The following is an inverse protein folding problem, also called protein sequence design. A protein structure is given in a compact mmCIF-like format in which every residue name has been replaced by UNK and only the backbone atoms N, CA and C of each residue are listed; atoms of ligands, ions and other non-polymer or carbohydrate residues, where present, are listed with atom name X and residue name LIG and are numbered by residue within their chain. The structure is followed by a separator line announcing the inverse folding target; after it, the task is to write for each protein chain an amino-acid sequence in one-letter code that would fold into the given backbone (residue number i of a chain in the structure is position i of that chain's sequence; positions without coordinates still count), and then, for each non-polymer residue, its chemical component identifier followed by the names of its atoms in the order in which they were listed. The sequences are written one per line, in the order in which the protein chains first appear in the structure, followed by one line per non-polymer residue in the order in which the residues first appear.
data_IF_861925124780
#
_entry.id   IF_861925124780
#
_cell.length_a   1.000
_cell.length_b   1.000
_cell.length_c   1.000
_cell.angle_alpha   90.00
_cell.angle_beta   90.00
_cell.angle_gamma   90.00
#
_symmetry.space_group_name_H-M   'P 1'
#
loop_
_entity.id
_entity.type
_entity.pdbx_description
1 polymer ?
#
# COMPACT_ATOMS: atom_id res chain seq x y z
N UNK A 1 71.71 53.39 15.49
CA UNK A 1 71.42 51.99 14.61
C UNK A 1 70.56 50.86 15.40
N UNK A 2 69.88 50.85 15.61
CA UNK A 2 69.09 50.00 16.17
C UNK A 2 67.93 49.65 15.78
N UNK A 3 67.39 48.55 15.00
CA UNK A 3 66.26 47.66 14.49
C UNK A 3 65.25 47.46 15.90
N UNK A 4 63.73 48.12 16.08
CA UNK A 4 62.93 47.84 16.60
C UNK A 4 62.23 46.86 15.86
N UNK A 5 61.80 45.40 16.02
CA UNK A 5 61.38 44.35 15.50
C UNK A 5 60.07 44.51 17.07
N UNK A 6 59.08 44.88 16.31
CA UNK A 6 57.65 44.94 16.45
C UNK A 6 56.88 43.52 16.64
N UNK A 7 56.92 42.33 17.48
CA UNK A 7 56.08 41.51 16.90
C UNK A 7 54.85 41.87 17.31
N UNK A 8 53.55 41.80 16.98
CA UNK A 8 52.15 41.55 16.51
C UNK A 8 51.74 40.13 17.20
N UNK A 9 51.21 39.87 18.07
CA UNK A 9 50.41 39.23 19.00
C UNK A 9 49.21 38.86 17.72
N UNK A 10 48.75 37.88 17.05
CA UNK A 10 47.80 37.37 16.59
C UNK A 10 46.70 36.75 17.23
N UNK A 11 45.98 37.54 18.16
CA UNK A 11 44.49 36.56 18.96
C UNK A 11 43.59 35.65 18.26
N UNK A 12 44.09 34.66 18.57
CA UNK A 12 42.80 33.70 17.75
C UNK A 12 42.01 33.46 18.86
N UNK A 13 40.67 34.32 18.62
CA UNK A 13 39.22 33.88 19.09
C UNK A 13 39.27 32.77 18.76
N UNK A 14 38.70 31.85 19.52
CA UNK A 14 37.91 30.46 19.28
C UNK A 14 36.56 30.62 18.46
N UNK A 15 36.61 30.89 17.65
CA UNK A 15 34.74 30.59 16.78
C UNK A 15 33.98 29.77 17.58
N UNK A 16 33.44 30.09 18.86
CA UNK A 16 32.27 29.18 19.32
C UNK A 16 31.34 29.03 18.31
N UNK A 17 31.04 27.57 17.44
CA UNK A 17 30.17 27.29 16.69
C UNK A 17 28.83 27.02 17.68
N UNK A 18 27.95 28.04 17.04
CA UNK A 18 26.91 28.22 17.46
C UNK A 18 26.32 26.53 17.83
N UNK A 19 25.70 25.93 18.33
CA UNK A 19 24.94 24.87 17.94
C UNK A 19 23.85 24.91 16.76
N UNK A 20 23.78 24.05 15.86
CA UNK A 20 22.98 23.90 14.66
C UNK A 20 21.54 23.54 15.34
N UNK A 21 20.86 25.02 15.20
CA UNK A 21 19.15 25.07 15.63
C UNK A 21 18.54 24.15 15.28
N UNK A 22 18.40 22.51 15.75
CA UNK A 22 17.47 21.32 15.03
C UNK A 22 16.49 21.68 14.77
N UNK A 23 16.45 21.50 13.08
CA UNK A 23 15.75 22.50 12.67
C UNK A 23 14.19 21.65 12.76
N UNK A 24 13.65 22.31 13.06
CA UNK A 24 12.07 22.13 14.04
C UNK A 24 11.26 21.70 12.59
N UNK A 25 10.64 20.19 13.07
CA UNK A 25 9.88 19.23 11.82
C UNK A 25 8.24 20.24 12.03
N UNK A 26 8.08 20.84 10.98
CA UNK A 26 6.93 21.59 10.53
C UNK A 26 5.49 20.76 11.02
N UNK A 27 5.74 19.40 10.45
CA UNK A 27 4.43 19.06 10.87
C UNK A 27 4.28 18.13 12.08
N UNK A 28 5.32 18.43 13.02
CA UNK A 28 5.29 17.63 14.49
C UNK A 28 3.58 18.40 15.01
N UNK A 29 3.21 19.52 15.02
CA UNK A 29 2.14 19.87 15.92
C UNK A 29 0.56 19.21 15.17
N UNK A 30 0.90 19.10 13.68
CA UNK A 30 -0.12 18.07 12.84
C UNK A 30 -0.53 16.85 13.41
N UNK A 31 0.99 16.40 13.49
CA UNK A 31 0.92 14.82 14.19
C UNK A 31 0.38 14.77 15.18
N UNK A 32 0.43 15.87 16.03
CA UNK A 32 -0.10 15.71 17.68
C UNK A 32 -1.32 15.51 17.96
N UNK A 33 -2.36 16.37 16.71
CA UNK A 33 -3.48 16.70 16.83
C UNK A 33 -4.58 15.82 16.15
N UNK A 34 -3.80 14.78 15.17
CA UNK A 34 -3.83 14.06 14.57
C UNK A 34 -4.18 12.44 15.32
N UNK A 35 -2.77 12.47 16.38
CA UNK A 35 -2.93 11.18 17.34
C UNK A 35 -3.56 10.95 18.30
N UNK A 36 -4.10 12.81 18.68
CA UNK A 36 -4.98 12.73 19.60
C UNK A 36 -6.39 12.78 19.62
N UNK A 37 -6.73 12.80 18.47
CA UNK A 37 -8.40 12.80 17.55
C UNK A 37 -8.50 11.20 17.01
N UNK A 38 -7.56 10.47 16.82
CA UNK A 38 -7.07 9.32 16.71
C UNK A 38 -6.94 7.91 17.59
N UNK A 39 -6.56 8.74 18.43
CA UNK A 39 -6.57 8.01 19.85
C UNK A 39 -7.52 6.88 20.13
N UNK A 40 -7.01 5.53 20.31
CA UNK A 40 -8.22 4.32 20.50
C UNK A 40 -8.21 4.58 22.27
N UNK A 41 -9.19 4.94 23.63
CA UNK A 41 -9.66 5.25 24.37
C UNK A 41 -10.21 4.28 25.21
N UNK A 42 -10.93 2.78 24.56
CA UNK A 42 -12.13 2.23 25.22
C UNK A 42 -11.60 0.89 26.04
N UNK A 43 -11.86 0.46 26.73
CA UNK A 43 -11.14 -0.57 28.23
C UNK A 43 -10.80 -1.14 27.12
N UNK A 44 -11.03 -1.80 26.14
CA UNK A 44 -11.08 -3.71 25.61
C UNK A 44 -10.16 -2.92 24.36
N UNK A 45 -9.73 -1.79 23.83
CA UNK A 45 -9.03 -1.58 22.55
C UNK A 45 -7.49 -1.83 22.55
N UNK A 46 -7.46 -1.61 21.33
CA UNK A 46 -5.95 -2.02 20.99
C UNK A 46 -5.34 -0.92 20.28
N UNK A 47 -4.29 -0.30 20.28
CA UNK A 47 -3.65 0.22 19.51
C UNK A 47 -2.03 -0.29 20.32
N UNK A 48 -1.05 -0.59 19.01
CA UNK A 48 -0.21 -1.03 19.12
C UNK A 48 0.56 -1.22 17.95
N UNK A 49 2.15 -1.33 18.09
CA UNK A 49 2.90 -1.43 17.30
C UNK A 49 3.96 -2.16 17.31
N UNK A 50 4.49 -3.64 16.55
CA UNK A 50 5.47 -4.46 17.11
C UNK A 50 6.11 -5.24 15.85
N UNK A 51 7.03 -5.63 16.01
CA UNK A 51 7.98 -6.69 15.12
C UNK A 51 7.98 -8.01 15.10
N UNK A 52 7.25 -9.03 13.80
CA UNK A 52 7.12 -10.08 13.69
C UNK A 52 8.33 -10.61 12.65
N UNK A 53 8.57 -11.84 12.72
CA UNK A 53 9.83 -12.39 11.75
C UNK A 53 8.92 -13.39 10.62
N UNK A 54 9.18 -12.71 9.85
CA UNK A 54 7.84 -13.58 8.63
C UNK A 54 9.23 -13.90 7.42
N UNK A 55 9.36 -15.31 7.11
CA UNK A 55 10.23 -15.92 6.42
C UNK A 55 11.38 -15.24 6.74
N UNK A 56 11.90 -15.03 8.02
CA UNK A 56 13.48 -15.38 8.16
C UNK A 56 13.58 -13.67 8.37
N UNK A 57 13.00 -12.74 8.06
CA UNK A 57 12.82 -11.10 7.80
C UNK A 57 12.35 -10.62 8.80
N UNK A 58 12.71 -9.63 9.58
CA UNK A 58 12.04 -8.49 10.95
C UNK A 58 11.06 -7.41 9.84
N UNK A 59 9.74 -7.44 10.25
CA UNK A 59 8.68 -6.64 9.64
C UNK A 59 7.64 -6.24 10.61
N UNK A 60 7.21 -5.15 10.27
CA UNK A 60 6.59 -4.25 11.43
C UNK A 60 5.22 -3.96 11.17
N UNK A 61 4.23 -4.03 12.23
CA UNK A 61 2.67 -4.58 12.02
C UNK A 61 2.38 -3.69 12.93
N UNK A 62 1.09 -2.42 13.06
CA UNK A 62 0.42 -1.61 13.58
C UNK A 62 -0.86 -2.38 13.83
N UNK A 63 -1.77 -2.28 14.91
CA UNK A 63 -2.70 -2.80 15.02
C UNK A 63 -3.56 -1.98 15.74
N UNK A 64 -5.03 -1.58 15.28
CA UNK A 64 -5.94 -1.14 15.73
C UNK A 64 -7.23 -1.19 15.93
N UNK A 65 -8.07 -1.02 17.11
CA UNK A 65 -9.35 -1.31 17.24
C UNK A 65 -10.04 -0.90 18.77
N UNK A 66 -11.36 -0.65 18.64
CA UNK A 66 -11.85 -0.14 19.88
C UNK A 66 -12.23 -1.15 20.55
N UNK A 67 -12.34 -2.67 20.04
CA UNK A 67 -12.57 -3.77 20.83
C UNK A 67 -11.70 -5.20 20.68
N UNK A 68 -10.70 -5.72 21.26
CA UNK A 68 -10.11 -6.68 20.51
C UNK A 68 -10.85 -8.04 19.68
N UNK A 69 -12.29 -7.62 20.64
CA UNK A 69 -13.30 -8.69 20.03
C UNK A 69 -13.58 -8.55 18.77
N UNK A 70 -13.80 -7.67 18.44
CA UNK A 70 -14.16 -7.48 16.98
C UNK A 70 -13.12 -8.89 15.66
N UNK A 71 -13.70 -8.54 14.43
CA UNK A 71 -12.42 -9.55 13.82
C UNK A 71 -11.76 -8.81 12.93
N UNK A 72 -10.72 -9.56 12.88
CA UNK A 72 -8.96 -9.06 12.44
C UNK A 72 -9.53 -8.33 10.68
N UNK A 73 -9.02 -7.53 10.74
CA UNK A 73 -9.07 -7.39 9.06
C UNK A 73 -7.41 -6.61 8.38
N UNK A 74 -7.05 -7.71 7.67
CA UNK A 74 -5.34 -7.65 7.75
C UNK A 74 -5.99 -6.52 6.22
N UNK A 75 -5.26 -5.42 6.57
CA UNK A 75 -5.04 -4.28 5.07
C UNK A 75 -3.60 -4.77 4.79
N UNK A 76 -3.21 -5.42 3.30
CA UNK A 76 -1.99 -5.40 2.62
C UNK A 76 -2.02 -4.41 1.63
N UNK A 77 -1.06 -3.57 1.63
CA UNK A 77 -0.66 -2.61 1.12
C UNK A 77 -0.45 -2.73 -0.72
N UNK A 78 -0.49 -1.46 -1.15
CA UNK A 78 -0.18 -1.59 -3.01
C UNK A 78 1.63 -1.60 -2.96
N UNK A 79 1.92 -0.85 -4.33
CA UNK A 79 2.97 -0.63 -4.95
C UNK A 79 3.14 -1.71 -6.03
N UNK A 80 4.51 -2.68 -5.60
CA UNK A 80 4.99 -2.92 -4.29
C UNK A 80 5.90 -1.71 -3.24
N UNK A 81 5.58 -2.36 -2.33
CA UNK A 81 6.49 -1.62 -1.38
C UNK A 81 5.82 0.18 -1.11
N UNK A 82 4.35 0.31 -1.91
CA UNK A 82 4.07 2.01 -1.20
C UNK A 82 3.27 1.50 -0.07
N UNK A 83 4.03 1.82 1.48
CA UNK A 83 2.65 1.13 2.26
C UNK A 83 1.26 2.16 2.62
N UNK A 84 0.40 1.74 2.82
CA UNK A 84 -0.72 2.73 3.60
C UNK A 84 -0.31 3.21 4.71
N UNK A 85 0.41 2.51 5.88
CA UNK A 85 -0.18 2.67 7.21
C UNK A 85 0.13 3.84 7.43
N UNK A 86 1.08 4.87 6.50
CA UNK A 86 1.45 5.94 6.97
C UNK A 86 0.46 7.23 6.58
N UNK A 87 -0.45 6.57 5.92
CA UNK A 87 -2.03 7.44 5.33
C UNK A 87 -2.92 6.93 6.03
N UNK A 88 -3.19 5.66 6.62
CA UNK A 88 -3.77 5.07 7.29
C UNK A 88 -4.78 6.12 7.98
N UNK A 89 -4.39 7.06 9.31
CA UNK A 89 -5.26 8.37 9.74
C UNK A 89 -6.04 8.69 9.01
N UNK A 90 -6.30 8.84 7.56
CA UNK A 90 -7.07 9.81 6.26
C UNK A 90 -8.38 8.95 6.98
N UNK A 91 -8.42 7.60 6.43
CA UNK A 91 -9.37 7.24 6.10
C UNK A 91 -10.03 5.90 7.35
N UNK A 92 -8.69 4.77 7.74
CA UNK A 92 -9.15 3.88 8.54
C UNK A 92 -10.14 4.28 10.18
N UNK A 93 -10.05 5.35 10.62
CA UNK A 93 -10.39 5.49 12.33
C UNK A 93 -11.93 4.88 11.77
N UNK A 94 -12.86 5.00 11.24
CA UNK A 94 -14.60 4.71 11.30
C UNK A 94 -14.06 2.76 11.21
N UNK A 95 -13.04 2.26 10.70
CA UNK A 95 -13.57 0.77 10.28
C UNK A 95 -12.63 0.45 11.75
N UNK A 96 -11.84 0.82 12.60
CA UNK A 96 -11.32 0.62 13.98
C UNK A 96 -12.88 0.59 14.92
N UNK A 97 -13.86 0.72 14.74
CA UNK A 97 -15.03 0.59 15.59
C UNK A 97 -15.39 -1.08 15.33
N UNK A 98 -15.37 -1.03 14.51
CA UNK A 98 -15.95 -2.37 13.58
C UNK A 98 -15.33 -3.68 13.81
N UNK A 99 -13.75 -3.57 13.29
CA UNK A 99 -12.71 -4.23 12.94
C UNK A 99 -11.45 -4.04 13.88
N UNK A 100 -10.66 -5.02 14.14
CA UNK A 100 -9.14 -4.75 14.81
C UNK A 100 -8.60 -4.83 13.78
N UNK A 101 -8.13 -3.48 12.89
CA UNK A 101 -6.92 -3.09 11.63
C UNK A 101 -5.70 -3.37 11.59
N UNK A 102 -5.41 -4.03 11.19
CA UNK A 102 -3.90 -4.53 10.72
C UNK A 102 -3.17 -4.01 9.75
N UNK A 103 -2.06 -2.84 9.84
CA UNK A 103 -1.62 -2.63 8.76
C UNK A 103 -0.44 -3.17 9.12
N UNK A 104 0.48 -3.39 7.68
CA UNK A 104 1.62 -4.51 7.63
C UNK A 104 3.02 -3.29 6.53
N UNK A 105 3.64 -3.23 7.12
CA UNK A 105 4.82 -2.92 6.36
C UNK A 105 5.77 -3.70 5.85
N UNK A 106 5.30 -4.63 4.69
CA UNK A 106 5.63 -5.54 4.39
C UNK A 106 7.41 -5.74 3.82
N UNK A 107 7.74 -6.94 3.65
CA UNK A 107 9.21 -7.09 3.32
C UNK A 107 9.87 -5.52 2.24
N UNK A 108 10.74 -5.28 2.91
CA UNK A 108 11.49 -4.47 2.19
C UNK A 108 10.84 -2.87 2.01
N UNK A 109 9.75 -2.82 2.70
CA UNK A 109 9.35 -1.34 2.71
C UNK A 109 8.57 -0.83 3.71
N UNK A 110 8.64 0.53 3.83
CA UNK A 110 8.37 1.02 5.11
C UNK A 110 9.11 1.05 6.64
N UNK A 111 9.16 1.03 7.38
CA UNK A 111 9.62 0.92 8.62
C UNK A 111 10.73 -0.84 8.83
N UNK A 112 9.93 -1.32 7.80
CA UNK A 112 10.39 -3.01 7.99
C UNK A 112 11.50 -2.90 6.71
N UNK A 113 11.90 -1.62 5.90
CA UNK A 113 13.04 -1.69 4.90
C UNK A 113 14.40 -0.95 6.31
N UNK A 114 13.97 -0.81 7.09
CA UNK A 114 14.70 0.05 8.38
C UNK A 114 15.41 -1.63 9.38
N UNK A 115 15.19 -2.21 9.24
CA UNK A 115 15.19 -3.57 9.76
C UNK A 115 16.20 -4.53 9.23
N UNK A 116 16.30 -4.91 8.09
CA UNK A 116 16.87 -5.43 7.26
C UNK A 116 18.13 -4.70 6.21
N UNK A 117 19.34 -5.74 6.12
CA UNK A 117 20.45 -5.51 5.08
C UNK A 117 19.63 -5.83 3.79
N UNK A 118 19.45 -4.58 2.62
CA UNK A 118 18.58 -4.79 1.83
C UNK A 118 19.73 -5.31 0.25
N UNK A 119 21.05 -5.67 0.63
CA UNK A 119 21.98 -6.40 0.12
C UNK A 119 21.17 -7.92 0.26
N UNK A 120 20.94 -8.43 1.27
CA UNK A 120 20.70 -9.57 2.05
C UNK A 120 18.87 -9.90 1.65
N UNK A 121 18.23 -8.94 1.94
CA UNK A 121 17.03 -8.85 1.49
C UNK A 121 16.55 -8.84 0.08
N UNK A 122 16.90 -8.73 -0.94
CA UNK A 122 16.60 -8.15 -2.73
C UNK A 122 16.64 -10.06 -3.54
N UNK A 123 17.07 -10.84 -2.55
CA UNK A 123 17.10 -12.14 -3.48
C UNK A 123 15.66 -12.76 -2.96
N UNK A 124 15.00 -12.50 -1.78
CA UNK A 124 14.10 -13.12 -1.30
C UNK A 124 12.61 -12.14 -1.51
N UNK A 125 13.36 -11.12 -2.32
CA UNK A 125 11.62 -10.19 -2.66
C UNK A 125 11.39 -11.09 -4.05
N UNK A 126 10.28 -12.42 -3.71
CA UNK A 126 9.69 -12.64 -4.44
C UNK A 126 8.34 -12.85 -3.97
N UNK A 127 7.10 -12.86 -5.31
CA UNK A 127 5.85 -13.16 -4.94
C UNK A 127 5.23 -14.33 -3.94
N UNK A 128 6.25 -15.68 -4.18
CA UNK A 128 5.81 -16.57 -3.26
C UNK A 128 6.22 -16.00 -1.72
N UNK A 129 7.26 -15.53 -1.94
CA UNK A 129 7.10 -14.99 -0.19
C UNK A 129 6.58 -13.93 0.12
N UNK A 130 6.10 -13.07 -0.31
CA UNK A 130 5.61 -12.57 -0.22
C UNK A 130 3.57 -13.03 0.49
N UNK A 131 3.17 -13.68 -0.43
CA UNK A 131 2.30 -14.43 -0.18
C UNK A 131 2.76 -15.24 1.07
N UNK A 132 3.45 -15.92 1.34
CA UNK A 132 3.70 -17.12 2.45
C UNK A 132 4.15 -15.95 3.83
N UNK A 133 4.76 -14.66 4.01
CA UNK A 133 4.81 -13.97 4.81
C UNK A 133 3.05 -13.47 5.01
N UNK A 134 2.40 -13.39 4.35
CA UNK A 134 0.95 -13.04 4.63
C UNK A 134 0.37 -14.49 5.15
N UNK A 135 0.64 -15.40 4.97
CA UNK A 135 -0.08 -16.35 5.31
C UNK A 135 1.10 -16.52 6.79
N UNK A 136 2.08 -16.48 7.23
CA UNK A 136 2.51 -16.53 8.22
C UNK A 136 2.22 -15.46 9.40
N UNK A 137 2.19 -14.46 8.99
CA UNK A 137 1.34 -13.61 9.67
C UNK A 137 -0.01 -13.24 10.56
N UNK A 138 -1.03 -14.17 9.46
CA UNK A 138 -2.49 -14.32 9.36
C UNK A 138 -2.12 -15.15 10.30
N UNK A 139 -1.37 -16.16 10.93
CA UNK A 139 -1.32 -17.16 12.01
C UNK A 139 -0.64 -16.84 12.73
N UNK A 140 0.04 -15.85 12.79
CA UNK A 140 0.44 -15.54 13.99
C UNK A 140 -0.51 -14.26 15.02
N UNK A 141 -0.99 -13.32 13.90
CA UNK A 141 -2.35 -12.87 14.47
C UNK A 141 -3.88 -13.27 14.71
N UNK A 142 -4.01 -14.58 14.77
CA UNK A 142 -4.72 -15.92 14.60
C UNK A 142 -4.69 -16.37 16.57
N UNK A 143 -3.14 -16.62 16.26
CA UNK A 143 -2.75 -16.72 17.43
C UNK A 143 -2.64 -15.75 18.87
N UNK A 144 -2.51 -14.86 18.20
CA UNK A 144 -2.05 -13.37 19.37
C UNK A 144 -3.50 -13.24 20.15
N UNK A 145 -4.30 -12.76 18.72
CA UNK A 145 -5.75 -12.07 19.56
C UNK A 145 -6.73 -13.27 19.72
N UNK A 146 -6.40 -14.52 19.49
CA UNK A 146 -7.53 -15.59 20.09
C UNK A 146 -8.90 -15.64 18.77
N UNK A 147 -8.26 -15.38 17.62
CA UNK A 147 -9.38 -15.51 16.13
C UNK A 147 -8.66 -17.02 15.70
N UNK A 148 -9.75 -17.42 14.75
CA UNK A 148 -9.40 -18.31 13.54
C UNK A 148 -9.28 -18.23 12.41
N UNK A 149 -9.96 -17.00 11.88
CA UNK A 149 -9.92 -16.73 10.71
C UNK A 149 -9.72 -14.91 10.65
N UNK A 150 -9.35 -14.40 9.39
CA UNK A 150 -9.66 -12.61 9.33
C UNK A 150 -9.78 -12.43 8.26
N UNK A 151 -10.45 -10.95 8.05
CA UNK A 151 -10.59 -10.61 6.39
C UNK A 151 -9.36 -10.45 6.05
N UNK A 152 -8.81 -10.31 4.74
CA UNK A 152 -7.76 -9.66 3.99
C UNK A 152 -8.05 -8.81 3.32
N UNK A 153 -8.31 -7.63 3.18
CA UNK A 153 -8.51 -6.62 2.28
C UNK A 153 -7.13 -6.24 1.76
N UNK A 154 -6.36 -6.36 0.45
CA UNK A 154 -5.51 -6.36 -0.42
C UNK A 154 -5.95 -5.01 -1.32
N UNK A 155 -5.12 -4.07 -1.49
CA UNK A 155 -4.97 -2.86 -2.43
C UNK A 155 -3.97 -2.78 -3.11
N UNK A 156 -4.28 -2.85 -4.72
CA UNK A 156 -3.15 -2.79 -5.60
C UNK A 156 -2.16 -4.42 -5.68
N UNK A 157 -0.85 -4.29 -5.72
CA UNK A 157 -0.39 -5.12 -5.58
C UNK A 157 -0.98 -6.18 -4.59
N UNK A 158 -0.69 -5.11 -2.86
CA UNK A 158 -1.20 -6.42 -2.11
C UNK A 158 -2.95 -7.39 -2.80
N UNK A 159 -3.16 -6.72 -3.47
CA UNK A 159 -4.84 -7.36 -4.07
C UNK A 159 -4.35 -8.57 -4.78
N UNK A 160 -2.81 -9.04 -5.16
CA UNK A 160 -2.53 -9.71 -5.86
C UNK A 160 -1.48 -10.88 -4.83
N UNK A 161 -1.36 -10.38 -3.70
CA UNK A 161 -0.61 -11.13 -2.50
C UNK A 161 -2.27 -11.65 -1.71
N UNK A 162 -3.13 -10.82 -1.60
CA UNK A 162 -4.15 -11.12 -1.03
C UNK A 162 -5.46 -12.92 -1.29
N UNK A 163 -5.41 -12.15 -2.87
CA UNK A 163 -5.69 -13.85 -4.03
C UNK A 163 -5.12 -15.05 -3.88
N UNK A 164 -3.67 -14.46 -3.80
CA UNK A 164 -3.00 -15.79 -3.23
C UNK A 164 -3.20 -16.47 -2.07
N UNK A 165 -3.00 -15.78 -1.05
CA UNK A 165 -3.58 -16.35 0.04
C UNK A 165 -5.10 -16.71 -0.23
N UNK A 166 -6.42 -16.22 -0.74
CA UNK A 166 -7.38 -16.72 -0.49
C UNK A 166 -7.19 -18.13 -1.36
N UNK A 167 -6.47 -17.94 -2.30
CA UNK A 167 -6.35 -19.46 -3.31
C UNK A 167 -6.02 -20.44 -2.52
N UNK A 168 -4.63 -20.04 -1.98
CA UNK A 168 -3.98 -21.22 -1.02
C UNK A 168 -4.29 -21.92 0.74
N UNK A 169 -4.96 -20.78 1.03
CA UNK A 169 -5.51 -21.16 2.83
C UNK A 169 -6.51 -20.30 2.62
N UNK A 170 -7.79 -20.71 1.80
CA UNK A 170 -9.23 -20.50 1.98
C UNK A 170 -9.71 -20.33 3.67
N UNK A 171 -9.42 -21.70 4.49
CA UNK A 171 -9.83 -22.16 5.65
C UNK A 171 -8.98 -20.92 6.72
N UNK A 172 -8.14 -19.90 6.58
CA UNK A 172 -7.39 -18.73 7.32
C UNK A 172 -8.23 -17.35 7.42
N UNK A 173 -9.40 -17.55 6.17
CA UNK A 173 -10.55 -16.68 5.98
C UNK A 173 -11.35 -16.41 6.04
N UNK A 174 -12.26 -15.66 6.61
CA UNK A 174 -13.77 -14.48 6.80
C UNK A 174 -14.31 -14.59 5.22
N UNK A 175 -13.39 -13.63 4.88
CA UNK A 175 -13.65 -12.93 3.43
C UNK A 175 -11.88 -12.57 2.74
N UNK A 176 -12.41 -12.70 1.38
CA UNK A 176 -11.70 -11.65 0.37
C UNK A 176 -11.87 -10.49 0.22
N UNK A 177 -11.06 -9.41 0.55
CA UNK A 177 -11.34 -8.03 -0.24
C UNK A 177 -10.70 -7.40 -1.58
N UNK A 178 -10.54 -7.48 -2.65
CA UNK A 178 -9.82 -6.84 -3.16
C UNK A 178 -10.05 -5.56 -3.54
N UNK A 179 -9.27 -4.39 -3.84
CA UNK A 179 -9.36 -3.14 -3.51
C UNK A 179 -8.40 -2.86 -4.95
N UNK A 180 -8.94 -2.13 -6.06
CA UNK A 180 -7.74 -1.58 -7.18
C UNK A 180 -7.38 -3.10 -7.14
N UNK A 181 -8.55 -4.15 -7.79
CA UNK A 181 -7.88 -5.38 -7.81
C UNK A 181 -6.60 -5.91 -9.24
N UNK A 182 -5.83 -6.04 -9.23
CA UNK A 182 -5.14 -6.77 -10.28
C UNK A 182 -5.02 -8.86 -10.60
N UNK A 183 -5.22 -8.76 -11.39
CA UNK A 183 -5.49 -10.50 -11.80
C UNK A 183 -4.29 -11.02 -12.99
N UNK A 184 -3.67 -10.41 -14.03
CA UNK A 184 -2.62 -10.28 -14.49
C UNK A 184 -2.13 -9.28 -15.25
N UNK A 185 -0.73 -9.52 -14.58
CA UNK A 185 0.67 -8.22 -14.42
C UNK A 185 0.44 -7.59 -16.14
N UNK A 186 1.32 -8.28 -16.87
CA UNK A 186 0.83 -7.82 -18.22
C UNK A 186 -0.34 -7.27 -19.17
N UNK A 187 -1.76 -8.26 -18.79
CA UNK A 187 -2.46 -7.61 -19.41
C UNK A 187 -3.13 -6.34 -18.64
N UNK A 188 -2.70 -5.89 -17.40
CA UNK A 188 -2.78 -4.53 -16.45
C UNK A 188 -2.11 -3.92 -17.13
N UNK A 189 -0.66 -4.14 -18.22
CA UNK A 189 0.01 -3.38 -18.15
C UNK A 189 -0.52 -2.59 -19.42
N UNK A 190 -1.13 -3.78 -20.38
CA UNK A 190 -0.73 -3.28 -21.62
C UNK A 190 -2.60 -2.94 -21.91
N UNK A 191 -3.56 -3.08 -21.09
CA UNK A 191 -4.81 -2.02 -20.87
C UNK A 191 -4.56 -1.05 -20.23
N UNK A 192 -3.83 -0.60 -19.68
CA UNK A 192 -3.76 0.46 -19.46
C UNK A 192 -2.91 1.37 -20.14
N UNK A 193 -1.68 0.92 -20.63
CA UNK A 193 -1.06 1.73 -21.72
C UNK A 193 -1.61 2.07 -23.23
N UNK A 194 -3.25 1.12 -23.43
CA UNK A 194 -3.96 1.17 -24.17
C UNK A 194 -4.72 2.52 -24.20
N UNK A 195 -5.07 2.28 -22.93
CA UNK A 195 -6.34 3.97 -22.13
C UNK A 195 -5.44 4.85 -22.20
N UNK A 196 -4.96 4.92 -21.94
CA UNK A 196 -3.12 6.25 -21.65
C UNK A 196 -3.04 6.97 -23.20
N UNK A 197 -3.09 5.70 -24.26
CA UNK A 197 -2.62 6.70 -25.35
C UNK A 197 -3.93 7.17 -26.03
N UNK A 198 -4.87 6.34 -26.02
CA UNK A 198 -6.63 6.86 -26.41
C UNK A 198 -6.60 8.16 -25.62
N UNK A 199 -6.59 8.25 -24.51
CA UNK A 199 -6.54 9.55 -23.56
C UNK A 199 -5.69 10.61 -24.75
N UNK A 200 -4.11 10.35 -24.57
CA UNK A 200 -3.49 11.26 -25.23
C UNK A 200 -3.41 11.51 -26.09
N UNK A 201 -3.97 10.74 -27.28
CA UNK A 201 -4.93 11.19 -28.45
C UNK A 201 -6.27 12.34 -28.50
N UNK A 202 -7.05 11.55 -27.44
CA UNK A 202 -8.43 12.70 -27.55
C UNK A 202 -7.91 14.08 -26.88
N UNK A 203 -7.21 14.46 -26.31
CA UNK A 203 -6.25 15.38 -25.45
C UNK A 203 -5.77 16.27 -26.81
N UNK A 204 -4.69 15.87 -27.94
CA UNK A 204 -3.89 16.25 -28.80
C UNK A 204 -2.68 15.97 -28.13
N UNK A 205 -2.31 15.62 -27.49
CA UNK A 205 -1.06 15.17 -25.93
C UNK A 205 -0.62 14.07 -26.94
N UNK A 206 0.78 14.80 -28.18
CA UNK A 206 1.08 14.36 -29.16
C UNK A 206 2.34 13.77 -28.44
N UNK A 207 3.08 14.30 -27.40
CA UNK A 207 4.35 14.06 -26.76
C UNK A 207 3.56 12.70 -26.02
N UNK A 208 2.96 12.41 -25.54
CA UNK A 208 2.62 11.53 -24.43
C UNK A 208 2.51 10.31 -25.71
N UNK A 209 1.54 10.19 -26.82
CA UNK A 209 1.79 9.08 -27.35
C UNK A 209 3.28 8.69 -27.62
N UNK A 210 3.96 9.87 -28.60
CA UNK A 210 5.33 9.19 -29.07
C UNK A 210 5.70 8.82 -27.70
N UNK A 211 5.66 8.76 -26.72
CA UNK A 211 6.88 8.64 -25.41
C UNK A 211 6.37 7.12 -25.09
N UNK A 212 4.73 6.68 -25.50
CA UNK A 212 4.38 5.34 -24.83
C UNK A 212 4.10 4.54 -26.35
N UNK A 213 4.55 4.76 -27.21
CA UNK A 213 4.72 3.84 -28.62
C UNK A 213 5.81 3.83 -28.48
N UNK A 214 7.09 4.44 -28.20
CA UNK A 214 8.65 4.11 -28.21
C UNK A 214 8.78 3.18 -27.03
N UNK A 215 7.64 2.74 -25.98
CA UNK A 215 8.26 1.60 -25.34
C UNK A 215 7.84 0.23 -25.82
N UNK A 216 7.31 0.01 -26.86
CA UNK A 216 7.70 -0.87 -27.74
C UNK A 216 8.73 -2.06 -27.76
N UNK A 217 8.91 -3.33 -27.29
CA UNK A 217 7.97 -4.18 -27.55
C UNK A 217 6.96 -4.29 -25.94
N UNK A 218 7.16 -3.47 -24.71
CA UNK A 218 6.56 -3.95 -23.61
C UNK A 218 5.24 -3.55 -23.88
N UNK A 219 4.35 -4.18 -22.74
CA UNK A 219 5.00 -5.41 -21.73
C UNK A 219 5.01 -6.56 -22.55
N UNK A 220 4.92 -6.79 -24.01
CA UNK A 220 5.13 -8.62 -24.18
C UNK A 220 6.37 -8.68 -24.76
N UNK A 221 7.12 -8.11 -24.30
CA UNK A 221 8.62 -8.36 -24.46
C UNK A 221 9.45 -8.77 -23.61
N UNK A 222 10.85 -9.59 -23.98
CA UNK A 222 11.40 -10.12 -22.62
C UNK A 222 11.48 -8.94 -21.41
N UNK A 223 11.50 -7.63 -21.81
CA UNK A 223 12.20 -6.77 -20.11
C UNK A 223 10.88 -6.14 -20.19
N UNK A 224 10.94 -6.32 -18.43
CA UNK A 224 9.78 -5.60 -17.94
C UNK A 224 10.12 -5.33 -16.81
N UNK A 225 10.45 -3.49 -16.54
CA UNK A 225 11.08 -3.10 -15.26
C UNK A 225 9.77 -1.82 -15.68
N UNK A 226 9.94 -1.47 -14.15
CA UNK A 226 9.37 -0.10 -13.75
C UNK A 226 9.79 0.97 -14.48
N UNK A 227 10.64 1.51 -15.09
CA UNK A 227 11.42 2.54 -15.67
C UNK A 227 10.63 2.28 -17.11
N UNK A 228 10.27 1.27 -17.51
CA UNK A 228 8.80 0.88 -18.40
C UNK A 228 7.40 1.16 -18.18
N UNK A 229 7.24 1.03 -17.27
CA UNK A 229 6.18 1.24 -16.54
C UNK A 229 5.89 2.70 -16.16
N UNK A 230 6.39 3.25 -15.48
CA UNK A 230 6.90 4.82 -15.41
C UNK A 230 6.86 5.45 -16.26
N UNK A 231 7.23 5.21 -17.71
CA UNK A 231 7.57 5.62 -18.71
C UNK A 231 5.87 6.09 -19.12
N UNK A 232 5.12 4.98 -19.19
CA UNK A 232 3.73 5.64 -19.32
C UNK A 232 2.38 5.82 -18.24
N UNK A 233 2.82 5.62 -17.32
CA UNK A 233 2.06 5.81 -15.63
C UNK A 233 2.28 7.20 -15.59
N UNK A 234 3.32 7.84 -15.84
CA UNK A 234 3.32 9.03 -15.40
C UNK A 234 2.30 9.73 -16.16
N UNK A 235 1.86 9.81 -17.94
CA UNK A 235 0.73 10.43 -18.27
C UNK A 235 -0.97 9.69 -17.95
N UNK A 236 -0.77 8.36 -17.72
CA UNK A 236 -2.03 7.90 -16.67
C UNK A 236 -2.21 8.56 -15.81
N UNK A 237 -1.89 8.91 -14.83
CA UNK A 237 -1.66 9.96 -13.25
C UNK A 237 -2.09 11.22 -14.11
N UNK A 238 -1.72 11.78 -15.07
CA UNK A 238 -2.31 12.99 -15.31
C UNK A 238 -3.42 12.83 -15.61
N UNK A 239 -4.00 11.90 -16.14
CA UNK A 239 -5.23 11.77 -16.89
C UNK A 239 -6.18 11.38 -15.91
N UNK A 240 -6.14 11.06 -14.86
CA UNK A 240 -6.89 10.91 -13.46
C UNK A 240 -6.97 9.42 -13.17
N UNK A 241 -5.89 8.04 -13.55
CA UNK A 241 -5.93 6.85 -13.48
C UNK A 241 -5.66 6.11 -12.15
N UNK A 242 -4.89 7.31 -11.42
CA UNK A 242 -4.48 7.24 -9.89
C UNK A 242 -5.63 7.77 -8.77
N UNK A 243 -6.40 9.08 -9.07
CA UNK A 243 -7.09 9.42 -8.47
C UNK A 243 -7.78 9.89 -9.73
N UNK A 244 -9.35 9.83 -9.55
CA UNK A 244 -10.17 10.40 -10.47
C UNK A 244 -10.39 11.91 -10.39
N UNK A 245 -10.61 12.27 -11.34
CA UNK A 245 -10.72 14.09 -11.62
C UNK A 245 -9.28 14.75 -11.13
N UNK A 246 -8.53 14.18 -11.00
CA UNK A 246 -6.98 14.49 -10.59
C UNK A 246 -5.99 14.47 -11.31
N UNK A 247 -4.94 15.76 -11.60
CA UNK A 247 -3.61 15.43 -12.41
C UNK A 247 -2.45 14.57 -11.61
N UNK A 248 -2.47 14.38 -10.80
CA UNK A 248 -1.39 14.49 -9.72
C UNK A 248 -1.75 13.91 -8.56
N UNK A 249 -0.79 12.89 -7.75
CA UNK A 249 -1.03 12.31 -6.36
C UNK A 249 -0.34 13.09 -5.21
N UNK A 250 0.02 13.96 -5.35
CA UNK A 250 0.63 14.89 -4.02
C UNK A 250 -0.04 14.88 -2.80
N UNK A 251 -1.51 14.89 -2.50
CA UNK A 251 -2.57 14.67 -1.61
C UNK A 251 -1.49 13.16 -1.08
N UNK A 252 -1.09 11.91 -1.43
CA UNK A 252 -1.38 10.72 -1.35
C UNK A 252 0.67 10.80 -0.93
N UNK A 253 1.41 11.32 -1.87
CA UNK A 253 2.36 11.51 -1.40
C UNK A 253 3.19 12.75 -0.42
N UNK A 254 2.01 13.16 0.72
CA UNK A 254 2.35 14.35 1.48
C UNK A 254 1.76 13.57 2.84
N UNK A 255 0.77 13.26 2.49
CA UNK A 255 -0.05 12.60 3.71
C UNK A 255 0.66 12.17 4.46
N UNK A 256 1.59 10.93 4.44
CA UNK A 256 2.35 10.37 5.28
C UNK A 256 3.58 11.34 6.28
N UNK A 257 3.85 12.72 6.25
CA UNK A 257 4.50 13.28 7.09
C UNK A 257 3.60 14.17 8.20
N UNK A 258 2.38 13.94 7.98
CA UNK A 258 1.12 14.06 9.44
C UNK A 258 0.45 12.63 9.94
N UNK A 259 1.47 11.35 10.00
CA UNK A 259 1.53 10.28 10.13
C UNK A 259 1.97 10.02 11.74
N UNK A 260 0.79 10.15 12.46
CA UNK A 260 0.80 9.66 14.22
C UNK A 260 1.77 8.23 14.25
N UNK A 261 2.13 7.25 12.93
CA UNK A 261 2.61 6.31 13.72
C UNK A 261 4.13 6.46 12.72
N UNK A 262 4.40 7.28 12.27
CA UNK A 262 5.87 7.89 11.38
C UNK A 262 6.52 8.72 12.14
N UNK A 263 7.71 8.57 12.16
CA UNK A 263 8.94 9.77 12.31
C UNK A 263 9.54 10.32 11.20
N UNK A 264 9.59 11.53 11.10
CA UNK A 264 10.39 11.75 9.69
C UNK A 264 11.48 10.87 8.95
N UNK A 265 12.18 10.29 10.25
CA UNK A 265 13.01 9.12 9.51
C UNK A 265 12.19 8.19 8.76
N UNK A 266 11.21 7.53 9.31
CA UNK A 266 10.30 6.48 8.74
C UNK A 266 9.95 7.26 7.56
N UNK A 267 9.35 8.44 7.49
CA UNK A 267 8.57 8.63 5.96
C UNK A 267 9.37 8.46 5.64
N UNK A 268 11.17 8.72 5.24
CA UNK A 268 12.17 8.65 4.08
C UNK A 268 12.20 7.28 4.18
N UNK A 269 12.57 6.24 4.79
CA UNK A 269 12.32 5.19 4.79
C UNK A 269 10.61 4.70 3.88
N UNK A 270 9.65 4.97 3.89
CA UNK A 270 8.82 4.61 3.41
C UNK A 270 9.52 4.93 2.04
N UNK A 271 9.80 6.01 1.40
CA UNK A 271 10.50 6.23 0.22
C UNK A 271 11.24 5.65 -0.91
N UNK A 272 12.35 5.21 0.50
CA UNK A 272 13.80 4.54 -0.17
C UNK A 272 13.22 2.93 -0.35
N UNK A 273 12.43 2.67 0.84
CA UNK A 273 11.86 1.19 0.82
C UNK A 273 10.95 0.95 -0.33
N UNK A 274 10.16 1.99 -1.20
CA UNK A 274 9.30 1.90 -1.66
C UNK A 274 9.94 1.70 -2.60
N UNK A 275 11.29 2.45 -3.44
CA UNK A 275 11.79 2.55 -4.75
C UNK A 275 12.61 1.15 -4.90
N UNK A 276 13.41 0.47 -3.83
CA UNK A 276 13.97 -0.58 -3.04
C UNK A 276 13.27 -1.55 -3.98
N UNK A 277 11.84 -1.97 -3.41
CA UNK A 277 11.22 -2.98 -3.51
C UNK A 277 10.48 -3.39 -4.97
N UNK A 278 9.84 -1.83 -5.25
CA UNK A 278 9.52 -1.93 -7.06
C UNK A 278 10.31 -2.08 -7.82
N UNK A 279 11.69 -1.08 -7.33
CA UNK A 279 12.87 -1.87 -8.40
C UNK A 279 13.43 -3.69 -8.77
N UNK A 280 12.99 -3.99 -7.37
CA UNK A 280 13.51 -5.42 -7.57
C UNK A 280 12.27 -6.38 -7.71
N UNK A 281 11.45 -6.48 -7.52
CA UNK A 281 10.30 -6.86 -7.84
C UNK A 281 9.42 -7.32 -8.99
N UNK A 282 9.38 -5.69 -9.54
CA UNK A 282 8.97 -5.43 -10.91
C UNK A 282 8.93 -6.24 -11.83
N UNK A 283 10.33 -6.37 -11.99
CA UNK A 283 10.70 -7.97 -13.11
C UNK A 283 10.47 -9.19 -12.60
N UNK A 284 9.66 -9.66 -11.88
CA UNK A 284 9.31 -11.03 -11.27
C UNK A 284 7.96 -10.75 -11.36
N UNK A 285 7.11 -10.00 -11.82
CA UNK A 285 5.85 -9.63 -11.46
C UNK A 285 5.30 -9.67 -12.95
N UNK A 286 5.84 -10.05 -13.93
CA UNK A 286 5.31 -10.34 -15.59
C UNK A 286 4.72 -11.53 -15.80
N UNK A 287 5.12 -12.83 -15.19
CA UNK A 287 3.97 -13.99 -14.69
C UNK A 287 3.32 -14.28 -14.26
N UNK A 288 3.17 -13.55 -12.94
CA UNK A 288 2.42 -13.59 -12.15
C UNK A 288 0.72 -13.03 -12.55
N UNK A 289 -0.05 -14.29 -12.49
CA UNK A 289 -1.52 -13.94 -13.15
C UNK A 289 -2.67 -15.31 -12.77
N UNK A 290 -3.56 -14.56 -11.86
CA UNK A 290 -4.98 -15.51 -12.28
C UNK A 290 -5.73 -15.92 -13.00
N UNK A 291 -5.31 -15.69 -14.44
CA UNK A 291 -5.93 -15.87 -15.39
C UNK A 291 -6.88 -16.85 -15.62
N UNK A 292 -6.22 -18.33 -14.97
CA UNK A 292 -6.46 -19.73 -15.09
C UNK A 292 -7.10 -20.27 -14.03
N UNK A 293 -7.40 -19.77 -12.86
CA UNK A 293 -7.72 -19.64 -11.48
C UNK A 293 -9.30 -19.56 -11.56
N UNK A 294 -10.09 -20.55 -11.59
CA UNK A 294 -11.55 -20.96 -12.03
C UNK A 294 -12.27 -20.80 -10.51
N UNK A 295 -11.54 -21.33 -9.16
CA UNK A 295 -12.61 -21.44 -7.97
C UNK A 295 -11.92 -20.55 -6.84
N UNK A 296 -12.13 -20.01 -5.93
CA UNK A 296 -11.78 -19.83 -4.55
C UNK A 296 -12.49 -20.40 -3.56
N UNK A 297 -12.08 -20.92 -2.90
CA UNK A 297 -12.55 -21.43 -1.94
C UNK A 297 -13.47 -20.87 -0.39
N UNK A 298 -13.31 -19.09 -0.57
CA UNK A 298 -13.27 -18.03 0.25
C UNK A 298 -14.56 -17.19 -0.41
N UNK A 299 -15.33 -16.54 0.52
CA UNK A 299 -16.12 -15.24 -0.17
C UNK A 299 -15.18 -14.00 -0.97
N UNK A 300 -15.63 -14.21 -1.96
CA UNK A 300 -14.91 -13.14 -2.85
C UNK A 300 -15.43 -11.00 -3.09
N UNK A 301 -15.09 -10.13 -2.31
CA UNK A 301 -15.80 -9.29 -2.71
C UNK A 301 -14.19 -8.24 -3.12
N UNK A 302 -15.07 -7.48 -4.47
CA UNK A 302 -14.37 -6.59 -5.11
C UNK A 302 -14.60 -4.77 -4.42
N UNK A 303 -13.66 -3.93 -4.69
CA UNK A 303 -14.25 -2.72 -4.35
C UNK A 303 -13.58 -1.86 -5.84
N UNK A 304 -13.95 -1.67 -6.38
CA UNK A 304 -13.47 -0.88 -7.83
C UNK A 304 -13.64 0.11 -8.17
N UNK A 305 -13.08 1.24 -8.44
CA UNK A 305 -13.23 2.72 -8.65
C UNK A 305 -13.44 2.29 -10.42
N UNK A 306 -14.76 3.07 -10.67
CA UNK A 306 -15.08 3.47 -11.94
C UNK A 306 -13.61 3.96 -13.58
N UNK A 307 -13.01 4.32 -12.62
CA UNK A 307 -12.02 5.65 -12.96
C UNK A 307 -10.46 4.77 -13.25
N UNK A 308 -10.28 3.82 -12.24
CA UNK A 308 -9.10 3.06 -12.11
C UNK A 308 -9.00 1.80 -13.39
N UNK A 309 -7.35 2.80 -13.88
CA UNK A 309 -6.56 2.40 -15.06
C UNK A 309 -5.34 2.29 -14.38
N UNK A 310 -5.35 2.39 -13.05
CA UNK A 310 -3.64 2.07 -12.83
C UNK A 310 -3.53 0.28 -12.64
N UNK A 311 -4.91 -0.17 -12.28
CA UNK A 311 -5.42 -2.13 -12.30
C UNK A 311 -6.59 -1.67 -12.94
N UNK A 312 -6.99 -1.60 -14.04
CA UNK A 312 -8.04 -1.65 -15.12
C UNK A 312 -9.57 -2.43 -14.31
N UNK A 313 -10.08 -1.87 -13.75
CA UNK A 313 -11.29 -2.31 -13.06
C UNK A 313 -12.02 -3.53 -13.65
N UNK A 314 -12.64 -3.17 -14.88
CA UNK A 314 -12.66 -4.37 -16.04
C UNK A 314 -12.40 -5.29 -15.87
N UNK A 315 -10.80 -5.83 -15.94
CA UNK A 315 -10.36 -7.05 -16.26
C UNK A 315 -10.61 -8.30 -14.79
N UNK A 316 -10.61 -6.83 -13.96
CA UNK A 316 -10.77 -7.37 -12.22
C UNK A 316 -12.44 -8.06 -12.54
N UNK A 317 -13.54 -7.30 -12.64
CA UNK A 317 -14.71 -7.78 -12.85
C UNK A 317 -14.91 -8.66 -13.57
N UNK A 318 -14.50 -9.11 -14.69
CA UNK A 318 -14.57 -9.85 -15.96
C UNK A 318 -13.91 -11.27 -15.66
N UNK A 319 -12.97 -10.90 -14.61
CA UNK A 319 -12.47 -12.48 -13.97
C UNK A 319 -13.61 -12.88 -12.88
N UNK A 320 -13.87 -11.72 -12.19
CA UNK A 320 -14.65 -12.46 -10.89
C UNK A 320 -16.24 -13.22 -11.70
N UNK A 321 -16.22 -12.65 -12.26
CA UNK A 321 -17.47 -13.37 -13.23
C UNK A 321 -18.00 -14.82 -13.72
N UNK A 322 -16.43 -15.21 -14.25
CA UNK A 322 -15.97 -16.77 -14.45
C UNK A 322 -15.39 -17.63 -13.35
N UNK A 323 -15.19 -17.01 -12.09
CA UNK A 323 -14.54 -17.50 -10.91
C UNK A 323 -15.52 -17.91 -10.42
N UNK A 324 -15.66 -19.01 -9.59
CA UNK A 324 -16.57 -19.77 -8.93
C UNK A 324 -16.24 -19.33 -7.53
N UNK A 325 -17.21 -19.05 -6.56
CA UNK A 325 -16.59 -18.72 -5.09
C UNK A 325 -17.74 -18.96 -4.06
N UNK A 326 -18.08 -18.95 -3.14
CA UNK A 326 -19.18 -19.38 -1.71
C UNK A 326 -20.00 -17.73 -2.17
N UNK A 327 -19.41 -16.73 -2.05
CA UNK A 327 -20.54 -15.19 -2.26
C UNK A 327 -19.12 -14.76 -2.81
N UNK A 328 -19.88 -14.02 -4.29
CA UNK A 328 -18.81 -12.82 -4.69
C UNK A 328 -19.56 -11.82 -4.89
N UNK A 329 -18.86 -10.45 -4.80
CA UNK A 329 -19.32 -9.39 -5.13
C UNK A 329 -18.99 -8.43 -5.45
N UNK A 330 -19.22 -7.22 -6.41
CA UNK A 330 -18.38 -5.91 -6.83
C UNK A 330 -19.43 -5.11 -6.32
N UNK A 331 -18.44 -3.97 -5.67
CA UNK A 331 -18.84 -2.77 -5.18
C UNK A 331 -18.36 -1.72 -6.33
N UNK A 332 -19.20 -1.16 -7.09
CA UNK A 332 -18.71 0.01 -7.53
C UNK A 332 -18.55 1.34 -7.08
N UNK A 333 -17.31 2.21 -7.23
CA UNK A 333 -17.06 3.53 -6.56
C UNK A 333 -16.98 4.27 -8.11
N UNK A 334 -18.70 4.87 -7.98
CA UNK A 334 -18.45 5.66 -9.35
C UNK A 334 -17.63 7.17 -9.31
N UNK A 335 -17.30 7.55 -8.52
CA UNK A 335 -16.02 8.70 -8.46
C UNK A 335 -14.81 8.10 -8.10
N UNK A 336 -14.38 7.30 -7.94
CA UNK A 336 -13.09 6.72 -7.42
C UNK A 336 -12.34 6.30 -8.95
N UNK A 337 -11.14 6.46 -8.92
CA UNK A 337 -10.33 5.66 -9.10
C UNK A 337 -9.23 5.00 -8.83
N UNK A 338 -8.13 4.62 -8.64
CA UNK A 338 -7.38 3.26 -7.82
C UNK A 338 -7.23 3.44 -6.04
N UNK A 339 -8.00 5.04 -5.45
CA UNK A 339 -7.60 5.01 -3.94
C UNK A 339 -9.13 4.80 -3.70
N UNK A 340 -10.40 4.14 -3.78
CA UNK A 340 -11.32 4.15 -3.03
C UNK A 340 -11.62 4.38 -1.64
N UNK A 341 -10.50 3.96 -0.70
CA UNK A 341 -10.28 4.31 -0.05
C UNK A 341 -10.23 5.47 0.65
N UNK A 342 -9.62 6.08 0.21
CA UNK A 342 -9.42 7.63 -0.11
C UNK A 342 -10.34 8.90 -0.25
N UNK A 343 -10.81 8.83 -1.89
CA UNK A 343 -11.45 9.36 -2.73
C UNK A 343 -12.97 9.06 -2.48
N UNK A 344 -13.57 8.11 -2.06
CA UNK A 344 -15.08 7.95 -1.39
C UNK A 344 -15.18 7.33 0.08
N UNK A 345 -13.83 7.72 0.81
CA UNK A 345 -13.97 7.38 2.58
C UNK A 345 -15.05 6.40 3.13
N UNK A 346 -16.21 7.03 3.23
CA UNK A 346 -17.83 7.20 3.89
C UNK A 346 -18.49 6.17 3.04
N UNK A 347 -18.05 5.64 1.19
CA UNK A 347 -18.89 4.77 0.86
C UNK A 347 -17.94 3.17 1.00
N UNK A 348 -16.63 3.52 1.52
CA UNK A 348 -15.38 2.24 1.94
C UNK A 348 -16.32 1.74 2.78
N UNK A 349 -16.11 2.35 3.92
CA UNK A 349 -16.51 2.06 5.19
C UNK A 349 -18.33 1.07 5.01
N UNK A 350 -19.29 2.12 4.14
CA UNK A 350 -20.12 1.42 4.32
C UNK A 350 -20.40 0.35 3.57
N UNK A 351 -19.33 0.06 2.25
CA UNK A 351 -19.16 -1.55 1.78
C UNK A 351 -18.37 -2.11 2.49
N UNK A 352 -17.55 -1.84 3.69
CA UNK A 352 -17.01 -2.97 4.65
C UNK A 352 -17.88 -3.36 5.61
N UNK A 353 -18.88 -2.28 5.92
CA UNK A 353 -20.20 -3.08 6.85
C UNK A 353 -21.11 -3.72 6.28
N UNK A 354 -21.53 -3.35 4.85
CA UNK A 354 -22.40 -4.42 4.68
C UNK A 354 -21.98 -5.46 3.85
N UNK A 355 -20.52 -5.53 3.64
CA UNK A 355 -20.41 -6.71 2.43
C UNK A 355 -19.55 -8.01 3.26
N UNK A 356 -18.65 -7.76 3.88
CA UNK A 356 -17.62 -7.71 4.56
C UNK A 356 -18.04 -8.23 6.55
N UNK A 357 -18.61 -7.28 7.27
CA UNK A 357 -18.45 -7.23 8.70
C UNK A 357 -19.74 -8.81 8.59
N UNK A 358 -20.69 -9.08 8.15
CA UNK A 358 -20.99 -9.84 8.21
C UNK A 358 -21.04 -11.80 8.03
N UNK A 359 -19.87 -11.79 7.60
CA UNK A 359 -18.93 -12.72 6.72
C UNK A 359 -18.41 -13.23 8.12
N UNK A 360 -17.92 -12.04 8.78
CA UNK A 360 -16.78 -12.38 9.85
C UNK A 360 -17.01 -12.13 11.39
N UNK A 361 -18.38 -11.35 11.35
CA UNK A 361 -19.17 -11.23 12.34
C UNK A 361 -19.39 -12.88 13.45
N UNK A 362 -18.99 -13.63 14.24
CA UNK A 362 -19.19 -14.76 14.84
C UNK A 362 -20.52 -14.76 15.71
N UNK A 363 -20.24 -13.40 16.08
CA UNK A 363 -21.97 -13.65 17.49
C UNK A 363 -22.72 -13.10 16.94
N UNK A 364 -23.01 -12.97 15.55
CA UNK A 364 -24.12 -12.60 14.82
C UNK A 364 -24.71 -14.05 14.06
N UNK A 365 -24.07 -15.06 14.56
CA UNK A 365 -24.05 -16.17 14.09
C UNK A 365 -24.25 -17.63 15.21
N UNK A 366 -24.66 -16.82 16.42
CA UNK A 366 -25.36 -17.34 18.14
C UNK A 366 -26.80 -16.99 18.06
#
# INVERSE_FOLDING_TARGET
MSEHRLLRAIILLPLLAAPAAAQTDPFAPGREVVADINRIVTPNGVQETFEVTLGGARQVVNVRGVDRGNPILLFIHGGPGAVEMPIAWSFQRPWEDYFTVVQWDQRGAGRSYLLEDPAKLAPTLTFERYRDDAIELIEQLCKRYGKRKVVVLGHSWGSTVGLAVAAKRPELLHAYVGMGQAIDWRDNERAGMAWTIAQARQRGDVEAVKAIEALKPYPDGGSFTIDQADGWRKYAIRYGSLAAYRQNANFYLRAPRLSPEYTPADVKAWGDGSLFTIKTLWPRLADVSFKDVRRIDTPVIFLLGRHDQTTPSQLADAWLKRVSAPRKQVVWFEHSSHLPMVEEPGRTFAALLRHVLPLADERARK
#
